data_IF_137176149807
#
_entry.id   IF_137176149807
#
_cell.length_a   1.000
_cell.length_b   1.000
_cell.length_c   1.000
_cell.angle_alpha   90.00
_cell.angle_beta   90.00
_cell.angle_gamma   90.00
#
_symmetry.space_group_name_H-M   'P 1'
#
loop_
_entity.id
_entity.type
_entity.pdbx_description
1 polymer ?
#
# COMPACT_ATOMS: atom_id res chain seq x y z
N UNK A 1 -11.09 -4.27 -2.93
CA UNK A 1 -10.73 -2.69 -3.15
C UNK A 1 -9.34 -2.49 -2.90
N UNK A 2 -9.38 -1.42 -3.80
CA UNK A 2 -7.63 -1.36 -3.76
C UNK A 2 -7.00 -0.64 -2.89
N UNK A 3 -6.57 -1.24 -1.94
CA UNK A 3 -6.00 -0.70 -0.62
C UNK A 3 -5.09 0.22 -0.91
N UNK A 4 -3.96 0.03 -1.99
CA UNK A 4 -2.56 0.66 -2.36
C UNK A 4 -3.57 2.43 -2.50
N UNK A 5 -4.45 2.30 -3.38
CA UNK A 5 -4.98 3.68 -4.03
C UNK A 5 -5.72 4.62 -2.66
N UNK A 6 -6.17 3.70 -2.04
CA UNK A 6 -7.09 4.31 -0.79
C UNK A 6 -6.25 5.12 0.24
N UNK A 7 -5.10 4.32 0.32
CA UNK A 7 -4.16 4.64 1.50
C UNK A 7 -3.23 5.91 0.80
N UNK A 8 -2.89 5.86 -0.78
CA UNK A 8 -2.40 6.27 -1.18
C UNK A 8 -3.13 8.03 -1.59
N UNK A 9 -4.26 7.71 -1.79
CA UNK A 9 -5.17 9.20 -1.60
C UNK A 9 -5.38 9.61 -0.26
N UNK A 10 -5.69 9.08 0.73
CA UNK A 10 -4.94 9.30 2.46
C UNK A 10 -4.14 10.49 2.09
N UNK A 11 -3.12 9.82 1.92
CA UNK A 11 -1.59 10.55 2.24
C UNK A 11 -2.00 11.83 1.11
N UNK A 12 -2.11 11.94 0.38
CA UNK A 12 -2.42 13.01 -0.73
C UNK A 12 -3.33 13.89 0.30
N UNK A 13 -4.43 13.50 0.52
CA UNK A 13 -5.39 14.69 1.18
C UNK A 13 -4.55 15.06 2.56
N UNK A 14 -3.83 14.51 3.23
CA UNK A 14 -3.44 14.90 4.63
C UNK A 14 -1.88 16.09 4.05
N UNK A 15 -1.82 15.48 3.07
CA UNK A 15 -0.30 16.18 2.16
C UNK A 15 -0.71 17.61 1.70
N UNK A 16 -1.47 17.74 1.00
CA UNK A 16 -2.55 19.14 0.69
C UNK A 16 -2.56 20.07 1.58
N UNK A 17 -3.41 19.42 2.85
CA UNK A 17 -3.89 20.42 4.50
C UNK A 17 -2.63 20.76 4.78
N UNK A 18 -1.38 19.71 4.74
CA UNK A 18 -0.27 20.77 5.68
C UNK A 18 0.48 21.25 4.74
N UNK A 19 0.58 21.73 3.55
CA UNK A 19 1.46 22.32 3.01
C UNK A 19 0.76 23.26 2.57
N UNK A 20 -0.96 23.34 2.80
CA UNK A 20 -1.60 24.63 3.33
C UNK A 20 -1.22 25.18 4.42
N UNK A 21 -1.58 24.81 5.37
CA UNK A 21 -0.44 25.33 6.86
C UNK A 21 0.42 25.50 6.75
N UNK A 22 1.34 25.01 6.65
CA UNK A 22 3.12 25.26 6.29
C UNK A 22 2.91 26.40 5.26
N UNK A 23 2.15 26.95 4.57
CA UNK A 23 2.35 28.17 3.75
C UNK A 23 1.91 29.63 4.74
N UNK A 24 0.48 29.47 5.24
CA UNK A 24 -0.15 30.15 6.53
C UNK A 24 1.01 30.31 7.60
N UNK A 25 1.87 29.27 8.25
CA UNK A 25 2.95 29.74 8.72
C UNK A 25 3.87 30.64 8.74
N UNK A 26 4.33 30.60 7.20
CA UNK A 26 5.12 31.50 6.14
C UNK A 26 4.97 32.82 6.24
N UNK A 27 3.37 32.78 6.22
CA UNK A 27 2.81 34.36 6.07
C UNK A 27 2.30 34.68 7.10
N UNK A 28 2.60 34.02 8.31
CA UNK A 28 2.14 34.67 9.61
C UNK A 28 3.60 34.68 9.73
N UNK A 29 4.75 34.20 9.45
CA UNK A 29 6.19 34.70 10.00
C UNK A 29 6.64 36.21 8.96
N UNK A 30 6.16 36.14 7.96
CA UNK A 30 6.29 37.21 7.08
C UNK A 30 5.28 38.49 7.45
N UNK A 31 4.24 38.45 8.12
CA UNK A 31 3.40 39.85 8.73
C UNK A 31 4.14 39.99 9.68
N UNK A 32 4.58 38.99 10.81
CA UNK A 32 5.48 39.21 11.84
C UNK A 32 6.11 39.99 11.54
N UNK A 33 7.37 39.83 10.80
CA UNK A 33 8.91 40.41 10.53
C UNK A 33 8.26 41.73 9.81
N UNK A 34 7.17 42.03 8.88
CA UNK A 34 7.31 43.19 8.81
C UNK A 34 6.32 44.05 9.39
N UNK A 35 6.37 43.75 10.77
CA UNK A 35 5.07 44.49 11.90
C UNK A 35 3.73 44.43 11.55
N UNK A 36 3.32 44.01 10.89
CA UNK A 36 1.68 44.02 10.48
C UNK A 36 0.54 43.25 11.64
N UNK A 37 1.12 42.19 12.23
CA UNK A 37 0.74 42.22 13.21
C UNK A 37 2.00 41.81 14.78
N UNK A 38 0.63 41.60 15.87
CA UNK A 38 1.82 42.01 17.07
C UNK A 38 2.20 40.20 17.30
N UNK A 39 3.21 40.98 18.52
CA UNK A 39 3.31 39.28 18.96
C UNK A 39 2.64 38.07 19.60
N UNK A 40 1.70 38.65 20.04
CA UNK A 40 0.56 38.12 20.70
C UNK A 40 -0.08 37.54 19.57
N UNK A 41 -0.53 38.03 18.52
CA UNK A 41 -1.00 37.32 17.39
C UNK A 41 -0.76 36.36 16.86
N UNK A 42 0.86 36.70 16.65
CA UNK A 42 1.54 35.84 15.78
C UNK A 42 1.78 34.67 16.40
N UNK A 43 2.27 34.44 18.00
CA UNK A 43 2.21 33.47 18.66
C UNK A 43 0.74 32.56 18.64
N UNK A 44 -0.33 33.01 18.77
CA UNK A 44 -1.78 32.67 19.03
C UNK A 44 -1.63 31.49 17.81
N UNK A 45 -1.16 32.41 16.56
CA UNK A 45 -1.55 31.97 15.32
C UNK A 45 -0.85 30.75 14.98
N UNK A 46 0.65 30.91 15.23
CA UNK A 46 1.45 29.54 14.72
C UNK A 46 1.05 28.34 15.86
N UNK A 47 0.49 28.74 17.19
CA UNK A 47 0.31 27.39 17.86
C UNK A 47 -0.76 26.99 17.42
N UNK A 48 -2.01 27.92 17.16
CA UNK A 48 -2.94 26.96 16.41
C UNK A 48 -3.07 26.29 14.53
N UNK A 49 -1.88 26.80 14.02
CA UNK A 49 -1.38 26.30 12.86
C UNK A 49 -0.67 24.74 13.31
N UNK A 50 0.04 24.81 14.43
CA UNK A 50 0.62 23.69 14.47
C UNK A 50 -0.11 22.38 15.07
N UNK A 51 -0.99 23.11 16.07
CA UNK A 51 -2.20 22.08 16.26
C UNK A 51 -3.06 21.20 15.18
N UNK A 52 -3.26 22.62 14.36
CA UNK A 52 -3.86 21.87 13.13
C UNK A 52 -2.92 20.72 12.21
N UNK A 53 -1.61 21.26 12.10
CA UNK A 53 -1.28 20.14 11.15
C UNK A 53 -0.90 19.19 12.11
N UNK A 54 -0.50 18.76 13.65
CA UNK A 54 -0.62 17.84 14.05
C UNK A 54 -2.07 16.78 13.62
N UNK A 55 -3.18 17.73 14.00
CA UNK A 55 -4.41 16.52 13.92
C UNK A 55 -4.53 16.33 12.44
N UNK A 56 -4.02 17.09 11.02
CA UNK A 56 -3.91 16.57 9.93
C UNK A 56 -3.32 15.10 10.15
N UNK A 57 -2.04 15.00 10.66
CA UNK A 57 -0.74 13.69 10.37
C UNK A 57 -1.62 12.87 11.29
N UNK A 58 -1.98 12.91 12.70
CA UNK A 58 -2.74 12.16 13.48
C UNK A 58 -4.05 11.75 12.78
N UNK A 59 -4.74 12.19 11.89
CA UNK A 59 -5.75 11.64 11.31
C UNK A 59 -5.31 10.93 9.65
N UNK A 60 -4.30 11.30 9.12
CA UNK A 60 -3.91 10.08 8.32
C UNK A 60 -3.02 8.63 8.92
N UNK A 61 -2.68 8.96 10.37
CA UNK A 61 -2.34 7.47 11.19
C UNK A 61 -3.35 6.93 11.51
N UNK A 62 -4.51 7.44 11.72
CA UNK A 62 -5.39 6.56 12.02
C UNK A 62 -6.19 5.80 10.75
N UNK A 63 -6.17 6.41 9.91
CA UNK A 63 -7.36 6.47 8.52
C UNK A 63 -5.90 4.86 8.05
N UNK A 64 -4.99 5.03 8.06
CA UNK A 64 -3.54 4.12 7.98
C UNK A 64 -3.82 2.96 8.69
N UNK A 65 -4.15 3.09 9.89
CA UNK A 65 -4.19 1.99 11.04
C UNK A 65 -5.60 1.48 10.42
N UNK A 66 -6.47 1.66 10.32
CA UNK A 66 -7.69 1.20 10.04
C UNK A 66 -7.59 0.76 8.38
N UNK A 67 -6.69 1.29 7.61
CA UNK A 67 -6.83 0.50 6.07
C UNK A 67 -5.96 -0.77 6.53
N UNK A 68 -4.85 -0.68 6.95
CA UNK A 68 -4.27 -1.82 7.60
C UNK A 68 -4.48 -2.78 8.26
N UNK A 69 -5.56 -2.92 9.20
CA UNK A 69 -6.67 -3.85 9.60
C UNK A 69 -7.29 -4.42 9.19
N UNK A 70 -8.35 -4.08 8.28
CA UNK A 70 -8.97 -4.13 6.91
C UNK A 70 -8.00 -4.94 5.79
N UNK A 71 -6.62 -4.72 5.44
CA UNK A 71 -5.87 -5.18 4.75
C UNK A 71 -5.65 -7.03 5.14
N UNK A 72 -5.24 -6.60 6.59
CA UNK A 72 -4.68 -7.92 7.50
C UNK A 72 -6.26 -9.00 7.58
N UNK A 73 -6.63 -8.32 7.46
CA UNK A 73 -8.48 -8.82 7.50
C UNK A 73 -8.72 -10.05 6.52
N UNK A 74 -8.43 -9.03 5.05
CA UNK A 74 -8.63 -9.42 3.78
C UNK A 74 -7.60 -10.19 3.26
N UNK A 75 -6.56 -10.13 3.77
CA UNK A 75 -5.16 -11.06 3.08
C UNK A 75 -5.23 -12.35 3.95
N UNK A 76 -5.81 -12.73 5.24
CA UNK A 76 -5.83 -13.51 6.30
C UNK A 76 -7.30 -14.71 5.37
N UNK A 77 -8.09 -13.48 4.75
CA UNK A 77 -9.27 -14.46 4.36
C UNK A 77 -8.90 -15.13 2.92
N UNK A 78 -8.03 -14.56 2.19
CA UNK A 78 -7.17 -14.70 1.06
C UNK A 78 -6.49 -15.94 1.03
N UNK A 79 -5.92 -15.74 2.08
CA UNK A 79 -4.84 -16.92 2.48
C UNK A 79 -5.62 -18.06 2.82
N UNK A 80 -6.99 -18.03 3.61
CA UNK A 80 -7.60 -19.45 3.74
C UNK A 80 -7.95 -20.27 2.66
N UNK A 81 -7.80 -21.93 2.64
CA UNK A 81 -7.50 -22.75 1.73
C UNK A 81 -8.72 -23.08 1.68
N UNK A 82 -9.78 -23.27 0.54
CA UNK A 82 -11.69 -23.45 0.70
C UNK A 82 -11.24 -24.48 -0.29
N UNK A 83 -11.93 -26.08 0.17
CA UNK A 83 -11.66 -26.88 -1.17
C UNK A 83 -12.89 -27.09 -2.27
N UNK A 84 -13.93 -25.41 -2.12
CA UNK A 84 -15.07 -25.33 -2.45
C UNK A 84 -14.51 -24.75 -3.90
N UNK A 85 -13.40 -24.23 -3.52
CA UNK A 85 -12.61 -23.33 -4.80
C UNK A 85 -11.72 -23.63 -5.83
N UNK A 86 -11.85 -24.82 -5.07
CA UNK A 86 -10.92 -25.69 -6.75
C UNK A 86 -11.90 -26.20 -8.05
N UNK A 87 -11.77 -25.34 -8.75
CA UNK A 87 -12.01 -25.31 -10.12
C UNK A 87 -12.00 -26.96 -11.06
N UNK A 88 -12.36 -27.15 -12.02
CA UNK A 88 -12.01 -28.22 -12.91
C UNK A 88 -10.86 -28.41 -12.82
N UNK A 89 -9.92 -27.29 -13.53
CA UNK A 89 -8.62 -27.48 -13.63
C UNK A 89 -7.61 -28.12 -12.59
N UNK A 90 -8.26 -28.22 -11.49
CA UNK A 90 -7.40 -29.50 -10.71
C UNK A 90 -7.61 -30.64 -11.58
N UNK A 91 -8.28 -31.11 -12.06
CA UNK A 91 -7.97 -32.83 -13.08
C UNK A 91 -6.91 -32.18 -13.87
N UNK A 92 -6.51 -31.50 -14.44
CA UNK A 92 -5.49 -31.22 -15.24
C UNK A 92 -4.41 -31.52 -14.52
N UNK A 93 -4.13 -30.90 -13.04
CA UNK A 93 -3.09 -31.42 -12.48
C UNK A 93 -2.67 -32.60 -11.56
N UNK A 94 -3.70 -33.39 -11.68
CA UNK A 94 -4.02 -34.64 -11.16
C UNK A 94 -3.83 -36.48 -12.51
N UNK A 95 -3.69 -35.30 -13.79
CA UNK A 95 -3.79 -36.22 -14.64
C UNK A 95 -2.33 -36.79 -15.11
N UNK A 96 -1.73 -37.89 -15.56
CA UNK A 96 -1.16 -38.33 -16.15
C UNK A 96 -0.12 -38.02 -17.21
N UNK A 97 -0.77 -36.80 -17.33
CA UNK A 97 -0.02 -35.89 -18.61
C UNK A 97 0.88 -35.07 -17.76
N UNK A 98 1.81 -34.91 -18.32
CA UNK A 98 3.31 -33.93 -18.05
C UNK A 98 3.12 -32.76 -18.52
N UNK A 99 2.82 -31.55 -17.41
CA UNK A 99 2.69 -30.34 -17.93
C UNK A 99 4.08 -29.56 -17.83
N UNK A 100 4.05 -28.78 -19.15
CA UNK A 100 5.09 -28.12 -18.98
C UNK A 100 5.49 -26.56 -18.14
N UNK A 101 6.36 -26.19 -18.60
CA UNK A 101 6.90 -24.57 -17.37
C UNK A 101 5.36 -23.48 -18.17
N UNK A 102 5.25 -23.73 -18.69
CA UNK A 102 4.00 -22.54 -19.83
C UNK A 102 2.83 -22.75 -19.51
N UNK A 103 2.30 -24.06 -19.39
CA UNK A 103 1.22 -24.33 -18.47
C UNK A 103 0.84 -23.74 -17.22
N UNK A 104 1.47 -24.24 -16.31
CA UNK A 104 1.74 -24.14 -14.92
C UNK A 104 1.70 -22.17 -15.13
N UNK A 105 2.51 -21.31 -15.83
CA UNK A 105 2.24 -20.11 -15.83
C UNK A 105 0.67 -19.89 -16.45
N UNK A 106 0.33 -20.06 -17.26
CA UNK A 106 -0.88 -19.70 -17.78
C UNK A 106 -2.23 -20.13 -16.53
N UNK A 107 -2.08 -21.35 -15.93
CA UNK A 107 -2.93 -21.30 -14.84
C UNK A 107 -2.62 -20.75 -13.74
N UNK A 108 -1.50 -20.05 -13.36
CA UNK A 108 -1.40 -19.40 -12.49
C UNK A 108 -1.89 -17.54 -12.90
N UNK A 109 -1.87 -17.45 -14.34
CA UNK A 109 -2.74 -16.07 -14.50
C UNK A 109 -4.15 -16.79 -14.60
N UNK A 110 -4.48 -17.65 -14.53
CA UNK A 110 -5.79 -17.55 -14.56
C UNK A 110 -6.56 -17.57 -13.42
N UNK A 111 -5.92 -17.89 -12.54
CA UNK A 111 -6.16 -17.92 -10.91
C UNK A 111 -5.77 -17.55 -10.16
N UNK A 112 -5.20 -16.09 -10.70
CA UNK A 112 -4.33 -15.59 -9.82
C UNK A 112 -5.54 -15.18 -8.45
N UNK A 113 -6.23 -14.68 -8.32
CA UNK A 113 -7.47 -14.56 -7.46
C UNK A 113 -7.88 -15.50 -6.72
N UNK A 114 -7.76 -16.69 -6.91
CA UNK A 114 -8.01 -17.99 -6.23
C UNK A 114 -6.97 -18.76 -5.62
N UNK A 115 -6.48 -17.96 -4.20
CA UNK A 115 -5.70 -19.04 -3.56
C UNK A 115 -5.74 -20.92 -3.39
N UNK A 116 -6.93 -21.21 -2.99
CA UNK A 116 -6.86 -22.59 -3.10
C UNK A 116 -6.14 -23.23 -4.51
N UNK A 117 -6.26 -22.71 -5.69
CA UNK A 117 -5.94 -22.95 -6.86
C UNK A 117 -4.49 -22.76 -7.48
N UNK A 118 -4.47 -21.87 -6.92
CA UNK A 118 -2.85 -21.62 -6.81
C UNK A 118 -1.93 -22.09 -5.48
N UNK A 119 -2.57 -22.71 -4.88
CA UNK A 119 -1.67 -23.52 -3.81
C UNK A 119 -1.61 -24.74 -4.48
N UNK A 120 -2.93 -25.73 -4.93
CA UNK A 120 -2.75 -26.47 -5.77
C UNK A 120 -1.51 -26.67 -7.14
N UNK A 121 -1.95 -25.36 -7.60
CA UNK A 121 -0.88 -25.11 -9.03
C UNK A 121 0.66 -25.72 -8.71
N UNK A 122 0.93 -25.12 -7.46
CA UNK A 122 2.15 -24.66 -6.86
C UNK A 122 2.64 -26.01 -6.31
N UNK A 123 2.16 -26.78 -5.77
CA UNK A 123 2.29 -28.54 -4.49
C UNK A 123 2.33 -29.50 -6.12
N UNK A 124 1.45 -29.12 -6.97
CA UNK A 124 1.51 -29.94 -8.60
C UNK A 124 3.07 -29.65 -9.32
N UNK A 125 3.31 -28.37 -9.11
CA UNK A 125 4.35 -28.09 -10.02
C UNK A 125 6.11 -28.86 -9.11
N UNK A 126 5.84 -28.34 -8.19
CA UNK A 126 6.97 -29.22 -7.16
C UNK A 126 6.95 -30.15 -6.76
N UNK A 127 5.74 -31.43 -6.79
CA UNK A 127 5.69 -32.79 -6.95
C UNK A 127 6.48 -33.29 -8.67
N UNK A 128 5.97 -32.35 -9.47
CA UNK A 128 6.52 -32.81 -10.86
C UNK A 128 7.57 -32.53 -11.40
N UNK A 129 8.67 -31.76 -10.36
CA UNK A 129 9.59 -31.30 -10.33
C UNK A 129 10.09 -30.04 -11.28
N UNK A 130 9.01 -29.20 -11.51
CA UNK A 130 8.82 -28.06 -12.32
C UNK A 130 8.97 -26.74 -11.75
N UNK A 131 10.38 -26.19 -12.48
CA UNK A 131 10.55 -25.21 -11.84
C UNK A 131 9.78 -23.82 -13.10
N UNK A 132 9.10 -23.05 -12.57
CA UNK A 132 8.72 -21.97 -13.52
C UNK A 132 8.40 -20.96 -12.82
N UNK A 133 8.56 -19.47 -13.48
CA UNK A 133 8.58 -18.28 -12.96
C UNK A 133 6.98 -17.95 -13.41
N UNK A 134 6.91 -17.12 -11.79
CA UNK A 134 5.51 -16.55 -11.79
C UNK A 134 5.41 -15.17 -12.76
N UNK A 135 4.32 -15.23 -13.36
CA UNK A 135 4.40 -14.07 -14.05
C UNK A 135 4.26 -12.61 -13.03
N UNK A 136 4.97 -11.71 -13.49
CA UNK A 136 5.16 -10.49 -12.22
C UNK A 136 6.23 -10.71 -11.09
N UNK A 137 7.07 -11.90 -11.19
CA UNK A 137 8.45 -12.45 -10.42
C UNK A 137 8.11 -13.08 -9.14
N UNK A 138 6.63 -13.49 -8.56
CA UNK A 138 6.12 -13.72 -7.03
C UNK A 138 6.10 -14.84 -6.84
N UNK A 139 6.85 -15.81 -5.95
CA UNK A 139 5.91 -16.86 -5.34
C UNK A 139 4.90 -17.00 -4.79
N UNK A 140 3.86 -17.50 -4.76
CA UNK A 140 2.89 -17.17 -3.99
C UNK A 140 3.14 -16.70 -2.55
N UNK A 141 2.69 -15.53 -2.76
CA UNK A 141 2.99 -14.23 -1.62
C UNK A 141 1.86 -14.84 -0.46
N UNK A 142 2.70 -15.12 0.76
CA UNK A 142 1.91 -15.31 1.84
C UNK A 142 0.93 -14.26 2.51
N UNK A 143 0.23 -14.01 3.29
CA UNK A 143 -0.69 -13.28 4.17
C UNK A 143 0.18 -12.46 4.65
N UNK A 144 1.46 -13.14 4.94
CA UNK A 144 2.70 -12.29 6.08
C UNK A 144 3.41 -11.63 4.57
N UNK A 145 3.67 -12.15 4.12
CA UNK A 145 4.59 -10.93 2.53
C UNK A 145 3.41 -9.77 2.00
N UNK A 146 2.43 -10.29 2.01
CA UNK A 146 1.12 -8.94 1.74
C UNK A 146 1.15 -8.06 2.35
N UNK A 147 1.01 -8.73 3.79
CA UNK A 147 1.22 -7.42 5.08
C UNK A 147 2.03 -7.39 4.91
N UNK A 148 3.54 -7.44 4.99
CA UNK A 148 4.61 -6.78 5.15
C UNK A 148 5.02 -5.83 3.76
N UNK A 149 4.69 -5.97 2.37
CA UNK A 149 4.68 -5.14 1.16
C UNK A 149 3.76 -4.15 1.63
N UNK A 150 2.39 -4.39 2.54
CA UNK A 150 1.40 -2.92 2.79
C UNK A 150 2.08 -2.13 3.49
N UNK A 151 3.04 -2.33 4.49
CA UNK A 151 3.98 -2.00 6.20
C UNK A 151 5.05 -1.02 5.62
N UNK A 152 5.55 -1.47 4.13
CA UNK A 152 6.66 -0.86 3.48
C UNK A 152 6.34 0.01 2.74
N UNK A 153 4.79 0.03 2.21
CA UNK A 153 4.41 1.18 1.53
C UNK A 153 3.99 2.18 2.56
N UNK A 154 3.53 1.73 3.62
CA UNK A 154 2.54 2.53 4.79
C UNK A 154 3.58 3.47 5.34
N UNK A 155 4.80 2.62 5.18
CA UNK A 155 6.28 3.18 5.66
C UNK A 155 6.67 4.08 4.75
N UNK A 156 6.90 4.13 3.70
CA UNK A 156 7.57 5.49 2.44
C UNK A 156 5.91 6.49 2.71
N UNK A 157 5.05 6.01 2.71
CA UNK A 157 3.83 7.60 2.86
C UNK A 157 4.21 8.25 4.05
N UNK A 158 4.82 7.66 5.22
CA UNK A 158 4.58 8.13 6.34
C UNK A 158 6.14 9.06 6.26
N UNK A 159 6.95 8.54 5.98
CA UNK A 159 8.06 9.44 5.64
C UNK A 159 7.73 10.98 5.11
N UNK A 160 7.03 10.44 4.00
CA UNK A 160 6.44 11.75 2.70
C UNK A 160 6.12 12.75 4.05
N UNK A 161 4.54 12.11 4.50
CA UNK A 161 4.33 12.76 5.32
C UNK A 161 4.72 13.67 6.51
N UNK A 162 5.70 12.83 7.39
CA UNK A 162 6.51 13.72 8.05
C UNK A 162 7.70 14.66 7.40
N UNK A 163 8.08 14.49 6.05
CA UNK A 163 8.88 15.36 5.58
C UNK A 163 8.10 16.69 5.18
N UNK A 164 7.00 16.81 4.56
CA UNK A 164 5.82 17.60 4.70
C UNK A 164 5.46 18.60 6.01
N UNK A 165 5.66 17.57 7.27
CA UNK A 165 5.29 17.96 8.55
C UNK A 165 6.66 18.79 9.18
N UNK A 166 7.67 18.30 8.48
CA UNK A 166 8.99 19.15 8.90
C UNK A 166 9.43 20.43 8.16
N UNK A 167 8.60 20.88 7.03
CA UNK A 167 9.04 21.25 5.81
C UNK A 167 10.55 21.46 5.17
N UNK A 168 11.20 19.97 5.26
CA UNK A 168 12.21 20.12 4.80
C UNK A 168 12.28 19.44 3.68
N UNK A 169 11.08 19.74 2.20
CA UNK A 169 11.32 20.10 1.19
C UNK A 169 11.61 18.54 0.40
N UNK A 170 11.85 17.39 1.09
CA UNK A 170 12.05 16.47 0.76
C UNK A 170 10.66 15.97 -0.21
N UNK A 171 11.04 15.81 -1.73
CA UNK A 171 9.74 15.70 -2.71
C UNK A 171 9.09 14.74 -2.43
N UNK A 172 7.72 14.57 -1.96
CA UNK A 172 6.57 13.70 -2.04
C UNK A 172 6.63 13.21 -3.74
N UNK A 173 7.20 13.82 -4.39
CA UNK A 173 7.13 13.48 -5.65
C UNK A 173 7.61 11.98 -6.08
N UNK A 174 9.33 12.22 -5.40
CA UNK A 174 10.03 10.87 -5.28
C UNK A 174 8.90 9.17 -4.90
N UNK A 175 8.14 9.68 -4.08
CA UNK A 175 7.32 8.63 -3.75
C UNK A 175 5.66 8.32 -4.71
N UNK A 176 5.40 9.43 -5.45
CA UNK A 176 4.53 9.23 -6.64
C UNK A 176 5.04 8.34 -7.82
N UNK A 177 6.31 8.66 -7.87
CA UNK A 177 6.87 7.91 -9.21
C UNK A 177 7.43 6.66 -8.72
N UNK A 178 7.77 6.08 -7.48
CA UNK A 178 7.76 4.45 -6.79
C UNK A 178 6.49 3.65 -6.95
N UNK A 179 5.24 4.82 -7.21
CA UNK A 179 3.96 4.08 -7.77
C UNK A 179 3.52 3.70 -9.39
N UNK A 180 4.54 3.34 -9.92
CA UNK A 180 4.40 2.60 -11.08
C UNK A 180 3.80 1.75 -10.91
N UNK A 181 2.81 1.44 -10.90
CA UNK A 181 1.36 0.41 -10.48
C UNK A 181 0.93 -0.32 -10.82
N UNK A 182 1.86 -1.41 -11.42
CA UNK A 182 1.92 -2.80 -12.07
C UNK A 182 2.13 -3.87 -11.07
N UNK A 183 3.30 -3.77 -10.13
CA UNK A 183 3.72 -4.30 -9.10
C UNK A 183 3.36 -4.61 -7.57
N UNK A 184 3.32 -3.22 -7.40
CA UNK A 184 2.53 -2.90 -6.17
C UNK A 184 1.47 -3.21 -5.89
N UNK A 185 0.13 -2.95 -7.08
CA UNK A 185 -1.15 -3.56 -7.37
C UNK A 185 -1.27 -5.46 -7.16
N UNK A 186 -0.06 -5.81 -7.63
CA UNK A 186 -0.09 -7.63 -7.38
C UNK A 186 -0.13 -7.65 -5.86
N UNK A 187 0.72 -6.86 -5.23
CA UNK A 187 1.30 -7.68 -4.33
C UNK A 187 -0.08 -7.04 -2.88
N UNK A 188 -0.60 -5.90 -2.84
CA UNK A 188 -1.94 -5.20 -2.51
C UNK A 188 -3.17 -5.34 -2.87
N UNK A 189 -3.36 -6.34 -3.97
CA UNK A 189 -4.96 -6.64 -3.91
C UNK A 189 -4.58 -7.72 -3.02
N UNK A 190 -6.01 -8.10 -2.59
CA UNK A 190 -6.68 -9.02 -1.87
C UNK A 190 -7.95 -9.24 -2.30
#
# INVERSE_FOLDING_TARGET
MNYATKLMETAQKAKIKIEVLQAQKQEANTAHFNRRITDEVHYETLADLDRNIANARNAFYNEMHSLRGSYEAAAAKWDTLDPEKLTSDVNLLNSPIKLAESDYTKLLEKHKDNRTMLRAIMDSAAANKVEFTTPGGGVLVSADLKLAAFDDFSQSLTQGIESVVSGTGLNFGVMESMTDVSSLDVALNV
#
